data_IF_093968322618
#
_entry.id   IF_093968322618
#
_cell.length_a   1.000
_cell.length_b   1.000
_cell.length_c   1.000
_cell.angle_alpha   90.00
_cell.angle_beta   90.00
_cell.angle_gamma   90.00
#
_symmetry.space_group_name_H-M   'P 1'
#
loop_
_entity.id
_entity.type
_entity.pdbx_description
1 polymer ?
#
# COMPACT_ATOMS: atom_id res chain seq x y z
N UNK A 1 -31.58 -4.97 -3.69
CA UNK A 1 -30.40 -4.77 -3.86
C UNK A 1 -30.61 -5.02 -5.67
N UNK A 2 -31.40 -6.36 -5.85
CA UNK A 2 -31.88 -6.90 -7.18
C UNK A 2 -32.75 -6.10 -8.37
N UNK A 3 -33.38 -5.12 -7.04
CA UNK A 3 -34.27 -4.00 -8.17
C UNK A 3 -33.75 -3.29 -8.63
N UNK A 4 -32.52 -2.57 -7.43
CA UNK A 4 -31.75 -1.66 -8.18
C UNK A 4 -30.62 -2.00 -9.19
N UNK A 5 -30.06 -3.39 -9.54
CA UNK A 5 -29.96 -4.06 -10.62
C UNK A 5 -30.74 -3.80 -11.71
N UNK A 6 -31.93 -4.40 -12.08
CA UNK A 6 -32.98 -3.99 -12.46
C UNK A 6 -33.16 -2.76 -12.85
N UNK A 7 -33.26 -2.27 -12.53
CA UNK A 7 -33.32 -0.56 -12.47
C UNK A 7 -32.42 0.02 -13.06
N UNK A 8 -30.91 -0.14 -12.96
CA UNK A 8 -29.90 0.34 -13.85
C UNK A 8 -29.79 -0.48 -15.12
N UNK A 9 -30.28 -1.67 -15.38
CA UNK A 9 -30.07 -2.32 -16.81
C UNK A 9 -31.34 -1.87 -17.73
N UNK A 10 -32.90 -1.37 -17.04
CA UNK A 10 -33.60 -0.89 -17.92
C UNK A 10 -33.42 0.49 -18.62
N UNK A 11 -32.22 1.59 -17.09
CA UNK A 11 -31.84 2.58 -18.06
C UNK A 11 -30.61 2.74 -18.55
N UNK A 12 -29.94 1.57 -18.94
CA UNK A 12 -28.97 1.20 -20.11
C UNK A 12 -29.81 1.17 -21.59
N UNK A 13 -31.06 0.37 -21.10
CA UNK A 13 -32.03 -0.06 -22.38
C UNK A 13 -32.91 1.19 -22.86
N UNK A 14 -33.09 2.13 -22.39
CA UNK A 14 -33.37 3.53 -22.74
C UNK A 14 -33.25 4.53 -23.93
N UNK A 15 -32.00 4.42 -23.79
CA UNK A 15 -31.04 5.08 -24.96
C UNK A 15 -30.99 4.66 -26.30
N UNK A 16 -31.29 4.91 -27.30
CA UNK A 16 -31.33 5.30 -28.85
C UNK A 16 -30.21 3.47 -29.44
N UNK A 17 -29.93 3.92 -30.64
CA UNK A 17 -29.60 2.43 -31.58
C UNK A 17 -28.08 3.16 -31.27
N UNK A 18 -27.08 3.16 -30.20
CA UNK A 18 -25.86 3.34 -30.07
C UNK A 18 -25.62 1.74 -29.74
N UNK A 19 -24.47 1.28 -30.31
CA UNK A 19 -24.07 -0.52 -30.60
C UNK A 19 -24.18 -1.13 -29.23
N UNK A 20 -24.68 -2.21 -29.03
CA UNK A 20 -25.12 -3.20 -27.77
C UNK A 20 -23.97 -2.45 -26.62
N UNK A 21 -24.51 -1.60 -25.94
CA UNK A 21 -23.96 -1.44 -25.03
C UNK A 21 -23.61 -2.73 -23.97
N UNK A 22 -22.60 -2.96 -23.88
CA UNK A 22 -21.85 -4.16 -22.57
C UNK A 22 -22.55 -3.25 -21.49
N UNK A 23 -23.26 -4.18 -20.94
CA UNK A 23 -23.49 -4.05 -19.13
C UNK A 23 -22.02 -3.84 -18.63
N UNK A 24 -21.97 -2.68 -17.90
CA UNK A 24 -20.89 -2.71 -17.22
C UNK A 24 -20.50 -3.51 -15.93
N UNK A 25 -21.41 -4.25 -15.35
CA UNK A 25 -21.35 -5.32 -14.50
C UNK A 25 -22.32 -6.55 -15.51
N UNK A 26 -21.25 -8.06 -15.21
CA UNK A 26 -21.69 -9.37 -15.50
C UNK A 26 -22.10 -10.19 -14.99
N UNK A 27 -22.48 -10.03 -13.64
CA UNK A 27 -22.95 -10.71 -12.32
C UNK A 27 -22.84 -9.88 -11.17
N UNK A 28 -23.89 -10.34 -10.15
CA UNK A 28 -24.15 -10.29 -8.52
C UNK A 28 -24.13 -11.77 -8.32
N UNK A 29 -22.87 -11.68 -7.62
CA UNK A 29 -22.64 -12.70 -6.27
C UNK A 29 -23.23 -12.05 -5.07
N UNK A 30 -24.17 -12.42 -4.30
CA UNK A 30 -24.64 -12.50 -2.67
C UNK A 30 -23.62 -13.65 -2.15
N UNK A 31 -23.36 -13.13 -1.24
CA UNK A 31 -22.65 -14.15 -0.18
C UNK A 31 -23.07 -13.99 1.61
N UNK A 32 -23.84 -14.46 2.29
CA UNK A 32 -23.89 -14.49 3.45
C UNK A 32 -22.80 -14.80 4.47
N UNK A 33 -22.04 -14.00 5.08
CA UNK A 33 -21.01 -13.93 5.78
C UNK A 33 -20.67 -15.83 6.76
N UNK A 34 -22.43 -15.46 6.73
CA UNK A 34 -22.30 -17.44 7.70
C UNK A 34 -22.10 -18.61 6.87
N UNK A 35 -21.76 -18.49 5.80
CA UNK A 35 -21.48 -19.63 4.92
C UNK A 35 -19.80 -20.09 5.05
N UNK A 36 -19.02 -19.23 5.92
CA UNK A 36 -17.77 -19.78 5.87
C UNK A 36 -17.11 -18.53 6.88
N UNK A 37 -17.29 -19.01 8.24
CA UNK A 37 -16.45 -18.55 9.19
C UNK A 37 -14.91 -18.49 9.89
N UNK A 38 -14.47 -19.80 8.71
CA UNK A 38 -13.60 -20.76 9.59
C UNK A 38 -12.21 -19.58 8.65
N UNK A 39 -12.53 -18.70 7.51
CA UNK A 39 -11.65 -17.79 7.12
C UNK A 39 -11.79 -16.26 7.94
N UNK A 40 -12.56 -16.31 8.59
CA UNK A 40 -12.72 -14.95 9.26
C UNK A 40 -12.06 -15.58 10.50
N UNK A 41 -12.23 -16.73 11.10
CA UNK A 41 -11.33 -16.77 12.49
C UNK A 41 -9.74 -17.35 12.54
N UNK A 42 -9.28 -17.40 11.46
CA UNK A 42 -7.84 -17.51 11.03
C UNK A 42 -6.99 -16.67 10.56
N UNK A 43 -6.08 -16.29 11.44
CA UNK A 43 -5.00 -14.88 11.63
C UNK A 43 -4.46 -15.22 10.26
N UNK A 44 -5.04 -13.92 9.83
CA UNK A 44 -4.57 -13.33 8.31
C UNK A 44 -2.79 -12.86 8.44
N UNK A 45 -2.13 -13.89 7.49
CA UNK A 45 -0.55 -13.85 7.16
C UNK A 45 0.17 -13.10 6.05
N UNK A 46 -0.80 -12.34 4.91
CA UNK A 46 -0.52 -11.58 4.23
C UNK A 46 0.00 -10.13 5.77
N UNK A 47 0.74 -9.40 4.36
CA UNK A 47 1.42 -8.28 4.41
C UNK A 47 0.27 -7.62 5.57
N UNK A 48 -0.61 -6.70 4.75
CA UNK A 48 -2.00 -6.18 4.85
C UNK A 48 -2.41 -6.51 5.98
N UNK A 49 -3.24 -8.32 5.91
CA UNK A 49 -3.65 -8.95 6.33
C UNK A 49 -3.03 -8.54 7.93
N UNK A 50 -1.61 -9.12 8.43
CA UNK A 50 -1.05 -8.95 9.56
C UNK A 50 -1.09 -7.33 9.86
N UNK A 51 -0.85 -6.42 9.38
CA UNK A 51 -1.22 -4.60 9.59
C UNK A 51 -2.85 -4.68 10.42
N UNK A 52 -3.64 -5.31 9.77
CA UNK A 52 -4.82 -5.35 10.43
C UNK A 52 -5.06 -6.14 11.94
N UNK A 53 -4.30 -7.58 11.71
CA UNK A 53 -4.87 -8.07 12.77
C UNK A 53 -4.06 -7.34 13.94
N UNK A 54 -2.98 -6.81 13.99
CA UNK A 54 -1.86 -6.01 15.12
C UNK A 54 -2.43 -4.87 15.09
N UNK A 55 -2.41 -4.23 14.12
CA UNK A 55 -3.13 -2.73 14.21
C UNK A 55 -4.42 -1.92 14.15
N UNK A 56 -5.35 -2.92 13.28
CA UNK A 56 -6.33 -2.29 12.86
C UNK A 56 -6.37 -1.09 11.98
N UNK A 57 -6.86 -1.83 10.54
CA UNK A 57 -7.17 -0.52 9.35
C UNK A 57 -8.52 -0.12 9.51
N UNK A 58 -8.55 1.37 9.86
CA UNK A 58 -9.64 2.15 9.69
C UNK A 58 -9.77 2.78 8.42
N UNK A 59 -10.78 2.70 7.42
CA UNK A 59 -11.18 4.16 6.39
C UNK A 59 -9.19 3.90 5.57
N UNK A 60 -8.63 2.73 5.13
CA UNK A 60 -7.81 3.08 4.77
C UNK A 60 -6.29 3.50 5.63
N UNK A 61 -6.50 3.40 6.88
CA UNK A 61 -5.55 4.15 7.86
C UNK A 61 -4.96 3.07 9.08
N UNK A 62 -3.83 3.17 9.51
CA UNK A 62 -3.45 2.27 10.62
C UNK A 62 -2.17 3.12 11.06
N UNK A 63 -2.46 2.95 12.56
CA UNK A 63 -2.16 3.96 13.35
C UNK A 63 -0.70 3.15 14.56
N UNK A 64 0.52 3.75 13.95
CA UNK A 64 1.99 3.19 14.69
C UNK A 64 2.32 4.06 15.35
N UNK A 65 3.00 3.37 16.54
CA UNK A 65 4.26 3.58 17.23
C UNK A 65 5.24 4.55 16.25
N UNK A 66 5.91 5.78 17.14
CA UNK A 66 6.05 6.80 16.25
C UNK A 66 8.39 6.31 16.15
N UNK A 67 8.58 5.51 17.00
CA UNK A 67 10.19 5.22 16.88
C UNK A 67 10.20 4.59 15.85
N UNK A 68 9.73 4.19 14.63
CA UNK A 68 10.35 3.10 13.36
C UNK A 68 10.43 4.25 12.43
N UNK A 69 9.65 5.18 12.71
CA UNK A 69 9.20 6.51 11.35
C UNK A 69 10.01 7.68 11.84
N UNK A 70 11.36 7.85 12.70
CA UNK A 70 12.29 8.65 12.92
C UNK A 70 13.23 8.97 12.02
N UNK A 71 13.07 9.88 11.37
CA UNK A 71 13.62 10.68 9.80
C UNK A 71 14.83 11.21 10.78
N UNK A 72 16.38 10.82 9.94
CA UNK A 72 17.65 11.61 10.76
C UNK A 72 17.67 13.06 10.12
N UNK A 73 16.52 13.99 9.01
CA UNK A 73 16.09 14.93 9.37
C UNK A 73 14.84 15.36 9.73
N UNK A 74 14.75 15.05 10.84
CA UNK A 74 13.61 15.22 11.96
C UNK A 74 14.34 16.55 12.68
N UNK A 75 13.72 17.87 12.61
CA UNK A 75 13.65 18.67 13.45
C UNK A 75 13.53 18.24 15.13
N UNK A 76 12.74 17.69 15.70
CA UNK A 76 13.36 17.12 16.90
C UNK A 76 12.81 15.74 16.94
N UNK A 77 13.54 15.00 16.80
CA UNK A 77 13.74 13.57 16.38
C UNK A 77 12.85 12.27 18.07
N UNK A 78 13.05 13.51 19.14
CA UNK A 78 12.73 12.60 20.48
C UNK A 78 11.10 12.77 20.38
N UNK A 79 10.44 13.98 19.79
CA UNK A 79 9.32 14.17 19.28
C UNK A 79 8.20 13.25 18.50
N UNK A 80 9.31 13.12 17.58
CA UNK A 80 8.64 12.32 16.48
C UNK A 80 8.29 10.53 17.24
N UNK A 81 9.53 10.13 17.80
CA UNK A 81 9.50 9.00 18.47
C UNK A 81 8.09 8.59 19.37
N UNK A 82 8.11 9.81 20.05
CA UNK A 82 6.75 9.76 21.07
C UNK A 82 5.74 9.57 20.68
N UNK A 83 5.72 10.44 19.25
CA UNK A 83 3.93 10.28 18.61
C UNK A 83 3.55 9.13 18.19
N UNK A 84 2.46 9.19 17.85
CA UNK A 84 1.75 8.11 16.74
C UNK A 84 1.81 8.28 15.35
N UNK A 85 2.20 7.69 15.07
CA UNK A 85 2.39 7.57 13.42
C UNK A 85 1.07 7.28 12.22
N UNK A 86 0.36 7.96 11.77
CA UNK A 86 -0.72 7.59 10.72
C UNK A 86 -0.78 7.39 9.61
N UNK A 87 -0.83 6.55 9.03
CA UNK A 87 -0.46 6.37 7.31
C UNK A 87 -1.42 5.40 7.24
N UNK A 88 -1.62 6.14 6.06
CA UNK A 88 -2.63 5.68 4.99
C UNK A 88 -2.04 4.84 3.82
N UNK A 89 -2.98 3.66 3.76
CA UNK A 89 -2.46 2.28 3.29
C UNK A 89 -3.50 2.19 1.91
N UNK A 90 -3.18 2.60 0.69
CA UNK A 90 -3.82 2.00 -0.14
C UNK A 90 -2.94 1.66 -1.91
N UNK A 91 -3.51 1.70 -2.74
CA UNK A 91 -2.81 1.68 -4.18
C UNK A 91 -2.04 2.61 -5.04
N UNK A 92 -2.71 3.88 -4.25
CA UNK A 92 -1.86 4.48 -4.69
C UNK A 92 0.16 5.19 -4.69
N UNK A 93 -0.03 4.28 -3.63
CA UNK A 93 1.48 3.86 -3.15
C UNK A 93 1.73 2.69 -3.46
N UNK A 94 2.58 2.46 -4.76
CA UNK A 94 3.13 1.61 -6.17
C UNK A 94 4.00 0.47 -4.84
N UNK A 95 4.58 1.04 -3.88
CA UNK A 95 5.49 -0.26 -3.13
C UNK A 95 4.37 -0.97 -1.97
N UNK A 96 3.19 -0.28 -1.65
CA UNK A 96 2.31 -0.64 -1.09
C UNK A 96 1.20 -2.01 -2.22
N UNK A 97 1.14 -1.20 -2.89
CA UNK A 97 0.52 -2.14 -4.15
C UNK A 97 0.95 -3.12 -4.55
N UNK A 98 2.15 -3.64 -4.48
CA UNK A 98 3.31 -5.02 -4.42
C UNK A 98 3.16 -5.66 -3.28
N UNK A 99 3.09 -4.99 -2.49
CA UNK A 99 3.89 -6.00 -1.37
C UNK A 99 2.40 -6.91 -0.06
N UNK A 100 1.62 -6.07 -0.42
CA UNK A 100 0.08 -5.75 0.46
C UNK A 100 -0.44 -7.25 0.81
N UNK A 101 -0.89 -7.72 -0.83
CA UNK A 101 -1.24 -9.24 -0.90
C UNK A 101 -0.47 -10.32 -1.07
N UNK A 102 1.10 -10.07 -0.67
CA UNK A 102 2.31 -11.11 -0.49
C UNK A 102 2.11 -11.65 1.06
N UNK A 103 2.27 -12.66 0.87
CA UNK A 103 3.15 -13.69 2.25
C UNK A 103 3.71 -12.68 2.74
N UNK A 104 3.86 -12.87 3.95
CA UNK A 104 4.89 -11.30 4.87
C UNK A 104 6.52 -12.41 5.05
N UNK A 105 6.17 -14.09 5.25
CA UNK A 105 7.63 -14.16 4.16
C UNK A 105 8.38 -13.60 3.39
N UNK A 106 8.01 -13.40 2.16
CA UNK A 106 8.13 -12.80 1.28
C UNK A 106 8.28 -11.08 1.31
N UNK A 107 7.57 -10.33 1.99
CA UNK A 107 7.68 -9.10 1.87
C UNK A 107 9.10 -8.39 2.22
N UNK A 108 10.25 -9.19 3.03
CA UNK A 108 11.15 -8.92 3.08
C UNK A 108 12.77 -8.38 1.98
N UNK A 109 12.38 -9.95 1.34
CA UNK A 109 13.10 -10.15 0.07
C UNK A 109 12.29 -8.83 -1.18
N UNK A 110 10.99 -8.77 -0.82
CA UNK A 110 10.62 -7.45 -1.80
C UNK A 110 10.88 -5.94 -1.71
N UNK A 111 11.12 -5.42 -0.26
CA UNK A 111 11.39 -4.38 0.39
C UNK A 111 13.02 -4.42 0.15
N UNK A 112 14.25 -5.61 0.11
CA UNK A 112 15.22 -5.54 -0.31
C UNK A 112 15.29 -5.44 -1.58
N UNK A 113 14.89 -5.66 -2.65
CA UNK A 113 14.93 -5.58 -3.78
C UNK A 113 14.60 -3.61 -4.20
N UNK A 114 13.69 -3.22 -3.72
CA UNK A 114 13.03 -2.25 -4.13
C UNK A 114 13.88 -1.24 -3.35
N UNK A 115 14.88 -1.21 -2.27
CA UNK A 115 15.97 -0.66 -1.15
C UNK A 115 17.27 -0.65 -2.48
N UNK A 116 17.64 -1.68 -3.11
CA UNK A 116 18.77 -2.03 -4.06
C UNK A 116 18.50 -1.23 -5.36
N UNK A 117 17.14 -0.74 -5.72
CA UNK A 117 16.49 -0.04 -6.95
C UNK A 117 16.50 1.49 -6.88
N UNK A 118 16.49 1.88 -5.30
CA UNK A 118 16.69 2.92 -4.82
C UNK A 118 17.63 4.10 -4.37
N UNK A 119 18.76 2.79 -3.63
CA UNK A 119 20.09 3.39 -3.69
C UNK A 119 20.56 3.21 -5.26
N UNK A 120 20.68 2.50 -6.28
CA UNK A 120 21.33 3.02 -7.78
C UNK A 120 20.65 3.98 -7.96
N UNK A 121 19.66 4.70 -7.98
CA UNK A 121 19.07 5.72 -8.80
C UNK A 121 19.51 6.79 -7.95
N UNK A 122 19.71 6.64 -6.49
CA UNK A 122 20.50 8.14 -6.03
C UNK A 122 21.80 7.90 -6.42
N UNK A 123 22.35 7.05 -6.01
CA UNK A 123 24.15 6.90 -6.77
C UNK A 123 24.60 7.23 -8.01
N UNK A 124 23.16 7.44 -8.80
CA UNK A 124 23.12 7.85 -10.29
C UNK A 124 23.87 9.20 -10.22
N UNK A 125 23.24 10.08 -9.36
CA UNK A 125 23.56 11.10 -9.00
C UNK A 125 25.36 11.98 -8.79
N UNK A 126 25.98 10.73 -7.84
CA UNK A 126 27.17 11.20 -7.49
C UNK A 126 28.27 11.27 -8.46
N UNK A 127 28.50 11.01 -9.66
CA UNK A 127 28.86 11.36 -10.83
C UNK A 127 29.40 12.48 -11.63
N UNK A 128 30.42 12.74 -11.99
CA UNK A 128 30.63 13.57 -13.55
C UNK A 128 29.39 13.34 -14.54
N UNK A 129 28.53 14.39 -14.15
CA UNK A 129 27.28 14.51 -15.33
C UNK A 129 27.50 15.54 -16.30
N UNK A 130 26.87 15.65 -17.40
CA UNK A 130 26.07 16.48 -18.22
C UNK A 130 25.08 17.19 -17.53
N UNK A 131 24.89 18.37 -18.22
CA UNK A 131 24.21 19.20 -18.15
C UNK A 131 22.64 18.67 -18.35
N UNK A 132 22.25 18.28 -19.56
CA UNK A 132 21.26 17.65 -20.02
C UNK A 132 21.01 16.50 -18.90
N UNK A 133 21.85 15.49 -17.66
CA UNK A 133 21.90 14.60 -17.27
C UNK A 133 21.18 15.17 -16.26
N UNK A 134 21.57 15.85 -15.46
CA UNK A 134 21.54 16.98 -14.65
C UNK A 134 19.52 17.09 -14.34
N UNK A 135 19.37 18.09 -15.50
CA UNK A 135 17.84 18.39 -15.68
C UNK A 135 16.80 17.29 -15.81
N UNK A 136 17.44 15.89 -16.35
CA UNK A 136 16.61 14.44 -16.03
C UNK A 136 16.54 13.90 -14.67
N UNK A 137 17.81 13.81 -13.71
CA UNK A 137 17.83 13.87 -12.59
C UNK A 137 16.54 14.82 -11.98
N UNK A 138 16.79 15.63 -12.03
CA UNK A 138 15.88 16.92 -11.29
C UNK A 138 14.45 16.81 -11.44
N UNK A 139 13.80 15.96 -12.72
CA UNK A 139 12.87 16.03 -12.76
C UNK A 139 11.94 14.38 -12.61
N UNK A 140 13.62 13.76 -12.26
CA UNK A 140 12.71 12.11 -11.70
C UNK A 140 12.99 12.43 -9.95
N UNK A 141 13.91 13.35 -9.43
CA UNK A 141 14.07 13.04 -7.65
C UNK A 141 12.60 13.71 -7.08
N UNK A 142 11.30 13.95 -7.06
CA UNK A 142 10.23 13.87 -6.26
C UNK A 142 10.43 12.55 -6.44
N UNK A 143 9.61 11.49 -7.46
CA UNK A 143 9.64 10.38 -7.14
C UNK A 143 10.56 9.35 -6.55
N UNK A 144 12.24 9.71 -6.56
CA UNK A 144 12.86 9.05 -6.44
C UNK A 144 12.80 8.79 -4.65
N UNK A 145 12.56 10.33 -4.25
CA UNK A 145 12.36 10.67 -2.69
C UNK A 145 11.00 10.21 -1.89
N UNK A 146 10.03 9.92 -3.01
CA UNK A 146 8.68 9.64 -2.79
C UNK A 146 9.10 7.88 -2.54
N UNK A 147 9.58 7.57 -3.25
CA UNK A 147 10.24 5.54 -3.00
C UNK A 147 10.80 5.08 -1.73
N UNK A 148 11.60 6.21 -2.29
CA UNK A 148 12.92 6.06 -0.43
C UNK A 148 11.93 6.21 0.90
N UNK A 149 11.38 7.55 1.12
CA UNK A 149 9.94 7.42 1.80
C UNK A 149 9.34 6.33 2.00
N UNK A 150 8.45 5.68 0.97
CA UNK A 150 8.07 4.65 0.94
C UNK A 150 8.56 3.20 1.81
N UNK A 151 9.82 2.91 0.66
CA UNK A 151 10.61 1.76 1.39
C UNK A 151 10.72 2.44 3.14
N UNK A 152 11.61 3.46 3.47
CA UNK A 152 11.38 3.44 4.80
C UNK A 152 9.96 3.31 5.80
N UNK A 153 9.04 3.76 5.13
CA UNK A 153 7.56 3.51 6.32
C UNK A 153 7.38 2.19 6.19
N UNK A 154 7.50 1.09 4.71
CA UNK A 154 7.37 -0.31 4.86
C UNK A 154 7.96 -1.03 5.56
N UNK A 155 9.80 -0.72 5.73
CA UNK A 155 10.57 -1.30 6.38
C UNK A 155 9.97 -1.10 7.71
N UNK A 156 9.51 0.07 8.27
CA UNK A 156 9.52 0.45 9.77
C UNK A 156 8.01 -0.46 9.89
N UNK A 157 7.42 -0.77 9.61
CA UNK A 157 6.03 -1.39 9.65
C UNK A 157 6.07 -2.97 9.53
N UNK A 158 7.48 -3.37 8.66
CA UNK A 158 7.39 -5.01 8.39
C UNK A 158 8.58 -5.29 9.85
N UNK A 159 9.33 -4.18 10.17
CA UNK A 159 9.85 -4.44 11.66
C UNK A 159 8.90 -4.80 12.75
N UNK A 160 7.92 -3.76 12.81
CA UNK A 160 6.73 -4.31 13.83
C UNK A 160 6.12 -5.23 13.79
N UNK A 161 5.64 -5.36 12.47
CA UNK A 161 4.88 -7.26 12.48
C UNK A 161 6.14 -8.01 12.81
N UNK A 162 7.09 -7.89 12.62
CA UNK A 162 8.16 -8.80 13.22
C UNK A 162 8.39 -9.06 15.19
N UNK A 163 8.22 -8.05 15.24
CA UNK A 163 8.73 -7.94 16.60
C UNK A 163 7.12 -8.80 17.53
N UNK A 164 6.03 -8.15 16.77
CA UNK A 164 5.17 -9.09 17.72
C UNK A 164 5.20 -10.18 17.19
N UNK A 165 5.19 -10.56 16.20
CA UNK A 165 5.28 -12.39 15.50
C UNK A 165 6.12 -12.80 16.62
N UNK A 166 7.52 -12.53 17.11
CA UNK A 166 8.44 -13.05 17.97
C UNK A 166 7.95 -13.58 19.72
N UNK A 167 7.23 -12.67 19.88
CA UNK A 167 6.37 -12.75 21.56
C UNK A 167 5.73 -13.76 21.33
N UNK A 168 5.37 -14.52 20.69
CA UNK A 168 4.21 -15.47 20.81
C UNK A 168 5.11 -16.84 19.80
#
# INVERSE_FOLDING_TARGET
>A
VWDLLCRLNKEEQGQGPRGAATSCIDQLLLLDRAVDFTSVMATQLTYEGLIDEIYGIKSSTATFPGHKFVSPDDANPEATAREKKRIVLNSSEELFAEIRDCSFTSVGAALSKKARVVKTQMEEWNKDKSMQEIKQFVSRLPQILANKQSLATHTGIAEYIKEVRRKD
#
